data_IF_869109771448
#
_entry.id   IF_869109771448
#
_cell.length_a   1.000
_cell.length_b   1.000
_cell.length_c   1.000
_cell.angle_alpha   90.00
_cell.angle_beta   90.00
_cell.angle_gamma   90.00
#
_symmetry.space_group_name_H-M   'P 1'
#
loop_
_entity.id
_entity.type
_entity.pdbx_description
1 polymer ?
#
# COMPACT_ATOMS: atom_id res chain seq x y z
N UNK A 1 9.21 15.34 1.53
CA UNK A 1 10.15 14.23 1.50
C UNK A 1 8.77 12.95 1.77
N UNK A 2 9.42 11.68 2.13
CA UNK A 2 8.09 10.15 1.90
C UNK A 2 8.33 10.52 3.48
N UNK A 3 6.88 10.02 4.05
CA UNK A 3 6.70 9.35 5.47
C UNK A 3 6.99 7.94 5.72
N UNK A 4 7.49 7.56 6.45
CA UNK A 4 7.39 6.23 6.47
C UNK A 4 6.56 6.08 8.59
N UNK A 5 5.52 5.39 8.45
CA UNK A 5 5.20 5.22 9.40
C UNK A 5 5.58 4.39 10.54
N UNK A 6 5.43 4.31 11.53
CA UNK A 6 5.89 3.95 12.64
C UNK A 6 4.51 2.88 13.33
N UNK A 7 4.49 1.47 13.67
CA UNK A 7 3.10 0.87 14.45
C UNK A 7 3.33 2.27 16.03
N UNK A 8 3.94 2.41 16.68
CA UNK A 8 4.03 3.38 17.73
C UNK A 8 3.43 4.94 17.66
N UNK A 9 3.00 5.03 16.61
CA UNK A 9 2.70 6.19 15.97
C UNK A 9 3.16 7.45 15.35
N UNK A 10 4.55 7.14 15.63
CA UNK A 10 5.99 8.44 15.19
C UNK A 10 5.91 7.67 13.73
N UNK A 11 7.02 8.35 12.99
CA UNK A 11 7.50 8.08 11.84
C UNK A 11 8.53 8.63 11.47
N UNK A 12 9.10 8.35 10.46
CA UNK A 12 10.30 9.04 9.90
C UNK A 12 10.19 10.10 8.51
N UNK A 13 11.14 10.82 7.90
CA UNK A 13 10.51 11.52 6.52
C UNK A 13 11.96 11.46 6.28
N UNK A 14 12.00 10.69 5.00
CA UNK A 14 13.42 10.72 4.18
C UNK A 14 13.60 11.97 3.14
N UNK A 15 14.19 12.61 3.10
CA UNK A 15 14.26 13.66 2.11
C UNK A 15 15.13 13.66 1.33
N UNK A 16 15.12 13.75 -0.27
CA UNK A 16 15.94 13.67 -1.39
C UNK A 16 16.79 13.86 -1.00
N UNK A 17 18.24 13.64 -1.34
CA UNK A 17 20.09 14.36 -1.26
C UNK A 17 19.91 14.87 0.11
N UNK A 18 19.33 14.16 1.54
CA UNK A 18 19.55 14.65 2.71
C UNK A 18 20.12 13.34 3.17
N UNK A 19 21.21 12.84 3.79
CA UNK A 19 21.70 11.74 4.65
C UNK A 19 20.98 11.21 5.57
N UNK A 20 20.38 12.18 6.62
CA UNK A 20 19.49 12.32 7.75
C UNK A 20 18.36 12.20 7.37
N UNK A 21 17.37 11.21 7.87
CA UNK A 21 16.01 11.20 8.07
C UNK A 21 15.33 12.63 9.24
N UNK A 22 14.09 13.07 9.22
CA UNK A 22 13.77 13.52 10.24
C UNK A 22 12.61 13.12 11.23
N UNK A 23 13.04 12.81 11.97
CA UNK A 23 12.22 12.38 13.49
C UNK A 23 10.71 12.82 13.37
N UNK A 24 9.74 12.69 13.30
CA UNK A 24 8.56 13.24 13.69
C UNK A 24 7.46 12.45 14.99
N UNK A 25 7.42 12.80 16.42
CA UNK A 25 6.80 12.25 16.91
C UNK A 25 5.60 12.09 16.79
N UNK A 26 4.76 11.60 17.52
CA UNK A 26 3.26 11.04 17.10
C UNK A 26 2.27 12.11 17.69
N UNK A 27 2.51 12.95 18.26
CA UNK A 27 2.06 14.62 18.16
C UNK A 27 2.13 15.24 17.00
N UNK A 28 3.35 14.81 16.39
CA UNK A 28 3.56 16.30 15.12
C UNK A 28 3.15 15.15 13.60
N UNK A 29 2.31 14.26 14.19
CA UNK A 29 2.12 13.39 12.33
C UNK A 29 1.47 14.45 11.62
N UNK A 30 0.49 14.65 12.02
CA UNK A 30 -0.88 15.51 11.52
C UNK A 30 -1.49 14.81 10.40
N UNK A 31 -1.75 13.42 10.41
CA UNK A 31 -2.64 12.61 9.83
C UNK A 31 -1.76 12.16 8.66
N UNK A 32 -0.70 12.19 8.39
CA UNK A 32 0.26 11.27 7.37
C UNK A 32 0.32 10.16 7.98
N UNK A 33 0.49 9.34 6.91
CA UNK A 33 0.64 7.81 6.98
C UNK A 33 1.61 7.20 5.97
N UNK A 34 1.71 6.20 6.18
CA UNK A 34 2.84 5.71 5.10
C UNK A 34 3.06 5.86 3.75
N UNK A 35 3.92 6.40 3.75
CA UNK A 35 4.53 6.30 2.23
C UNK A 35 3.79 7.62 1.67
N UNK A 36 3.14 8.67 2.36
CA UNK A 36 2.54 9.76 2.06
C UNK A 36 3.98 10.59 1.66
N UNK A 37 3.87 11.31 0.80
CA UNK A 37 4.76 12.68 0.54
C UNK A 37 4.25 13.60 1.53
N UNK A 38 5.23 14.53 1.98
CA UNK A 38 5.25 15.54 3.04
C UNK A 38 6.07 16.33 3.12
N UNK A 39 4.84 17.72 3.60
CA UNK A 39 5.85 18.73 4.14
C UNK A 39 6.20 18.68 4.87
N UNK A 40 7.61 19.02 5.61
CA UNK A 40 7.64 18.85 6.94
C UNK A 40 8.51 20.01 7.24
N UNK A 41 8.59 20.56 8.70
CA UNK A 41 9.05 21.58 9.78
C UNK A 41 10.46 21.00 9.86
N UNK A 42 11.50 21.10 10.00
CA UNK A 42 12.25 20.70 11.34
C UNK A 42 12.37 21.76 12.33
N UNK A 43 12.19 21.10 13.63
CA UNK A 43 11.67 22.03 14.60
C UNK A 43 12.99 21.65 15.59
N UNK A 44 13.79 20.81 15.30
CA UNK A 44 15.15 20.81 16.40
C UNK A 44 16.41 19.92 14.88
N UNK A 45 17.42 20.34 14.79
CA UNK A 45 18.54 20.13 13.75
C UNK A 45 18.94 19.31 14.66
N UNK A 46 20.24 18.18 13.67
CA UNK A 46 20.84 17.54 14.64
C UNK A 46 22.23 18.34 15.67
N UNK A 47 22.30 18.22 16.43
CA UNK A 47 23.36 18.70 17.42
C UNK A 47 24.80 17.83 17.51
N UNK A 48 26.07 18.01 17.82
CA UNK A 48 26.92 17.62 18.31
C UNK A 48 27.10 16.26 19.08
N UNK A 49 25.84 15.93 19.67
CA UNK A 49 26.00 14.77 20.74
C UNK A 49 24.78 13.99 19.93
N UNK A 50 24.58 13.94 18.50
CA UNK A 50 24.08 12.18 18.17
C UNK A 50 22.53 12.54 18.24
N UNK A 51 21.88 13.78 18.44
CA UNK A 51 21.08 14.20 18.73
C UNK A 51 20.22 14.17 17.40
N UNK A 52 19.26 13.41 17.01
CA UNK A 52 18.11 12.99 15.49
C UNK A 52 17.78 14.56 15.38
N UNK A 53 17.81 14.75 13.94
CA UNK A 53 17.13 16.04 13.01
C UNK A 53 15.05 15.67 13.90
N UNK A 54 14.66 16.68 14.51
CA UNK A 54 13.40 16.49 14.96
C UNK A 54 12.39 17.44 14.17
N UNK A 55 11.16 17.26 13.57
CA UNK A 55 10.22 17.78 12.59
C UNK A 55 9.01 17.43 13.11
N UNK A 56 8.08 17.98 12.28
CA UNK A 56 6.24 18.22 12.59
C UNK A 56 5.83 18.51 10.58
N UNK A 57 4.81 17.54 10.70
CA UNK A 57 4.32 17.88 9.52
C UNK A 57 3.43 18.65 9.18
N UNK A 58 3.33 19.73 7.84
CA UNK A 58 2.57 20.86 7.88
C UNK A 58 1.59 20.26 7.28
N UNK A 59 1.86 19.81 5.96
CA UNK A 59 0.60 19.32 5.12
C UNK A 59 1.50 18.02 4.47
N UNK A 60 0.44 17.38 3.57
CA UNK A 60 0.12 16.14 3.23
C UNK A 60 -0.21 16.62 1.72
N UNK A 61 1.22 16.39 0.33
CA UNK A 61 1.19 16.67 -0.28
C UNK A 61 0.31 15.91 -1.18
N UNK A 62 0.71 14.51 -1.23
CA UNK A 62 0.51 13.10 -1.90
C UNK A 62 -0.05 11.87 -1.03
N UNK A 63 -1.12 11.49 -1.23
CA UNK A 63 -1.27 10.03 -0.56
C UNK A 63 -0.26 8.72 -1.25
N UNK A 64 0.51 8.41 -0.21
CA UNK A 64 0.75 6.83 -1.08
C UNK A 64 0.24 5.85 -1.31
N UNK A 65 -0.90 5.65 -0.19
CA UNK A 65 -1.51 4.55 -0.03
C UNK A 65 -2.71 4.93 -0.32
N UNK A 66 -3.22 4.45 -1.25
CA UNK A 66 -5.11 4.80 -1.40
C UNK A 66 -5.76 3.04 -1.22
N UNK A 67 -5.56 2.01 -1.16
CA UNK A 67 -5.54 0.98 -1.23
C UNK A 67 -4.71 -0.10 -0.10
N UNK A 68 -5.86 -0.67 0.75
CA UNK A 68 -5.19 -1.21 1.46
C UNK A 68 -5.47 -3.28 1.42
N UNK A 69 -4.65 -3.81 2.02
CA UNK A 69 -5.00 -5.26 2.19
C UNK A 69 -5.63 -5.73 3.30
N UNK A 70 -6.54 -6.48 4.17
CA UNK A 70 -6.40 -6.58 5.65
C UNK A 70 -7.68 -7.66 5.67
N UNK A 71 -7.98 -7.99 6.77
CA UNK A 71 -8.91 -8.84 7.76
C UNK A 71 -9.99 -7.86 7.75
N UNK A 72 -11.40 -8.43 7.17
CA UNK A 72 -12.76 -7.93 7.59
C UNK A 72 -13.16 -8.69 8.59
N UNK A 73 -13.46 -7.70 9.61
CA UNK A 73 -14.45 -7.97 10.83
C UNK A 73 -15.00 -7.52 10.80
N UNK A 74 -16.74 -8.37 10.34
CA UNK A 74 -18.10 -7.55 10.37
C UNK A 74 -18.93 -7.86 11.91
N UNK A 75 -19.47 -6.45 11.98
CA UNK A 75 -20.61 -6.38 12.55
C UNK A 75 -22.08 -6.35 12.16
N UNK A 76 -23.13 -5.84 12.88
CA UNK A 76 -24.64 -6.04 12.91
C UNK A 76 -24.53 -4.98 11.66
N UNK A 77 -24.50 -3.83 11.69
CA UNK A 77 -24.64 -2.67 10.75
C UNK A 77 -23.53 -1.81 10.07
N UNK A 78 -21.93 -1.88 10.19
CA UNK A 78 -21.01 -1.84 9.95
C UNK A 78 -19.77 -3.26 10.07
N UNK A 79 -18.43 -2.88 9.64
CA UNK A 79 -17.78 -3.81 9.99
C UNK A 79 -16.27 -2.77 9.90
N UNK A 80 -15.36 -3.73 10.51
CA UNK A 80 -13.96 -3.05 10.42
C UNK A 80 -12.77 -3.87 9.54
N UNK A 81 -12.10 -3.50 9.21
CA UNK A 81 -10.84 -4.03 8.34
C UNK A 81 -9.50 -4.03 9.09
N UNK A 82 -8.85 -5.06 9.68
CA UNK A 82 -7.30 -5.04 10.19
C UNK A 82 -6.27 -5.14 9.51
N UNK A 83 -5.63 -4.13 8.92
CA UNK A 83 -4.48 -3.59 8.34
C UNK A 83 -3.75 -4.55 8.14
N UNK A 84 -2.88 -5.68 7.17
CA UNK A 84 -2.35 -6.12 6.98
C UNK A 84 -0.81 -5.96 7.41
N UNK A 85 -0.68 -4.56 6.73
CA UNK A 85 0.52 -3.74 7.22
C UNK A 85 0.51 -3.23 8.12
N UNK A 86 1.92 -3.33 8.99
CA UNK A 86 1.67 -3.11 10.65
C UNK A 86 2.33 -1.69 11.04
N UNK A 87 2.59 -0.51 9.22
CA UNK A 87 2.41 0.53 9.42
C UNK A 87 1.06 1.35 9.82
N UNK A 88 0.24 0.55 9.50
CA UNK A 88 -0.81 1.08 10.07
C UNK A 88 -1.43 0.61 11.05
N UNK A 89 -1.80 1.62 12.14
CA UNK A 89 -1.99 1.34 14.04
C UNK A 89 -3.34 1.26 13.97
N UNK A 90 -4.46 2.05 12.71
CA UNK A 90 -5.97 1.74 12.79
C UNK A 90 -6.85 1.26 12.16
N UNK A 91 -7.64 0.30 12.76
CA UNK A 91 -8.47 -0.47 11.96
C UNK A 91 -9.22 0.40 10.85
N UNK A 92 -9.62 0.05 9.46
CA UNK A 92 -10.56 1.09 8.58
C UNK A 92 -11.59 0.50 8.91
N UNK A 93 -12.90 2.13 9.15
CA UNK A 93 -14.17 1.96 9.41
C UNK A 93 -14.90 1.23 8.23
N UNK A 94 -15.99 0.51 7.92
CA UNK A 94 -16.82 0.07 6.51
C UNK A 94 -17.83 0.45 7.06
N UNK A 95 -18.54 1.35 6.15
CA UNK A 95 -20.33 1.24 6.52
C UNK A 95 -20.74 0.20 5.36
N UNK A 96 -22.16 -0.11 6.12
CA UNK A 96 -23.35 -1.55 5.33
C UNK A 96 -22.95 -0.86 3.99
N UNK A 97 -23.30 -0.35 3.89
CA UNK A 97 -23.43 0.29 1.90
C UNK A 97 -22.00 0.18 1.30
N UNK A 98 -21.03 -0.44 2.08
CA UNK A 98 -19.51 -0.46 1.64
C UNK A 98 -18.76 -1.82 1.98
N UNK A 99 -19.52 -2.35 2.12
CA UNK A 99 -18.77 -3.83 2.60
C UNK A 99 -18.78 -4.87 1.27
N UNK A 100 -19.52 -4.56 0.50
CA UNK A 100 -19.71 -5.26 -0.82
C UNK A 100 -19.72 -7.05 -0.74
N UNK A 101 -20.54 -7.32 0.49
CA UNK A 101 -20.65 -8.89 0.25
C UNK A 101 -20.36 -9.18 1.14
N UNK A 102 -18.68 -8.92 2.12
CA UNK A 102 -17.56 -9.73 2.59
C UNK A 102 -18.17 -9.92 3.66
N UNK A 103 -17.43 -11.32 4.23
CA UNK A 103 -17.91 -11.74 5.38
C UNK A 103 -17.00 -11.80 6.32
N UNK A 104 -17.19 -12.22 7.54
CA UNK A 104 -16.57 -12.23 8.82
C UNK A 104 -14.65 -13.09 8.77
N UNK A 105 -14.18 -12.76 8.21
CA UNK A 105 -12.95 -13.44 8.81
C UNK A 105 -12.45 -13.50 6.87
N UNK A 106 -12.90 -12.54 5.89
CA UNK A 106 -12.49 -12.66 4.80
C UNK A 106 -11.16 -11.48 4.43
N UNK A 107 -10.12 -12.14 3.82
CA UNK A 107 -9.06 -11.34 3.26
C UNK A 107 -10.13 -10.05 2.42
N UNK A 108 -9.60 -8.72 2.24
CA UNK A 108 -10.12 -8.23 1.76
C UNK A 108 -9.32 -6.89 1.19
N UNK A 109 -9.35 -6.44 -0.23
CA UNK A 109 -8.61 -4.77 -0.07
C UNK A 109 -10.10 -3.83 -0.73
N UNK A 110 -8.86 -3.05 0.57
CA UNK A 110 -9.96 -1.69 0.77
C UNK A 110 -9.43 -0.45 0.21
N UNK A 111 -10.03 0.17 -0.62
CA UNK A 111 -9.68 1.88 -1.08
C UNK A 111 -10.46 2.79 0.24
N UNK A 112 -9.57 3.33 1.01
CA UNK A 112 -9.56 4.78 1.72
C UNK A 112 -10.56 5.68 0.70
N UNK A 113 -11.59 5.96 1.87
CA UNK A 113 -12.15 6.96 1.63
C UNK A 113 -12.10 8.37 2.47
N UNK A 114 -12.04 8.08 3.27
CA UNK A 114 -11.39 9.19 4.70
C UNK A 114 -10.13 8.80 5.31
N UNK A 115 -8.97 9.47 5.55
CA UNK A 115 -8.14 8.96 5.93
C UNK A 115 -7.82 8.84 7.13
N UNK A 116 -8.94 9.52 7.91
CA UNK A 116 -8.93 9.84 9.74
C UNK A 116 -7.88 10.69 10.15
N UNK A 117 -7.78 10.80 11.11
CA UNK A 117 -7.12 12.17 11.72
C UNK A 117 -6.64 11.41 13.31
N UNK A 118 -6.73 12.21 13.95
CA UNK A 118 -5.98 12.44 15.44
C UNK A 118 -7.20 11.43 16.33
N UNK A 119 -8.77 11.71 16.40
CA UNK A 119 -9.63 11.44 17.12
C UNK A 119 -10.77 10.52 15.84
N UNK A 120 -10.27 10.45 15.04
CA UNK A 120 -11.07 9.86 13.81
C UNK A 120 -10.50 8.61 12.95
N UNK A 121 -10.86 7.57 13.18
CA UNK A 121 -10.76 6.29 12.16
C UNK A 121 -10.94 6.26 11.05
N UNK A 122 -9.92 6.18 9.92
CA UNK A 122 -10.01 6.18 9.03
C UNK A 122 -11.34 4.97 8.10
N UNK A 123 -11.74 5.77 7.34
CA UNK A 123 -13.03 5.12 6.61
C UNK A 123 -12.82 4.80 4.98
N UNK A 124 -13.48 3.41 4.71
CA UNK A 124 -13.24 3.02 3.52
C UNK A 124 -14.35 1.87 2.96
N UNK A 125 -14.04 1.69 1.72
CA UNK A 125 -15.00 0.71 1.03
C UNK A 125 -14.04 -0.80 0.51
N UNK A 126 -14.63 -2.00 0.63
CA UNK A 126 -14.08 -2.76 -0.06
C UNK A 126 -14.49 -2.77 -1.58
N UNK A 127 -13.43 -3.35 -1.77
CA UNK A 127 -13.30 -2.94 -3.93
C UNK A 127 -13.02 -4.48 -4.08
N UNK A 128 -12.66 -5.38 -3.50
CA UNK A 128 -11.92 -6.92 -4.10
C UNK A 128 -12.12 -7.86 -2.64
N UNK A 129 -12.48 -9.06 -2.89
CA UNK A 129 -12.33 -9.91 -1.80
C UNK A 129 -11.88 -11.07 -2.09
N UNK A 130 -10.20 -11.31 -1.66
CA UNK A 130 -9.44 -12.09 -2.10
C UNK A 130 -10.34 -13.52 -1.35
N UNK A 131 -10.79 -13.84 -0.40
CA UNK A 131 -10.93 -14.95 0.25
C UNK A 131 -10.87 -15.34 1.75
N UNK A 132 -11.08 -16.53 2.33
CA UNK A 132 -10.96 -16.59 4.06
C UNK A 132 -9.48 -16.56 4.06
N UNK A 133 -9.52 -16.09 5.17
CA UNK A 133 -8.58 -15.66 5.68
C UNK A 133 -7.38 -17.03 6.11
N UNK A 134 -7.93 -18.21 6.03
CA UNK A 134 -7.30 -20.02 6.25
C UNK A 134 -7.54 -20.60 5.22
N UNK A 135 -7.50 -19.74 3.99
CA UNK A 135 -7.20 -20.38 2.31
C UNK A 135 -5.62 -19.97 2.14
N UNK A 136 -4.82 -20.40 2.01
CA UNK A 136 -3.77 -20.38 1.51
C UNK A 136 -3.32 -19.64 0.50
N UNK A 137 -4.35 -19.96 -0.63
CA UNK A 137 -3.81 -19.79 -2.02
C UNK A 137 -4.85 -17.77 -1.75
N UNK A 138 -5.51 -17.48 -0.15
CA UNK A 138 -5.61 -15.90 -0.56
C UNK A 138 -4.24 -15.20 0.08
N UNK A 139 -3.74 -16.31 1.25
CA UNK A 139 -2.26 -15.45 1.46
C UNK A 139 -1.34 -14.89 0.49
N UNK A 140 -1.25 -15.73 -0.52
CA UNK A 140 -0.35 -15.24 -1.83
C UNK A 140 -0.77 -14.33 -2.29
N UNK A 141 -2.36 -14.19 -3.02
CA UNK A 141 -3.20 -12.75 -3.87
C UNK A 141 -2.84 -11.92 -2.94
N UNK A 142 -3.50 -11.69 -1.29
CA UNK A 142 -2.85 -10.96 -0.25
C UNK A 142 -1.61 -10.03 -0.41
N UNK A 143 -0.86 -10.84 -0.41
CA UNK A 143 0.53 -10.45 -0.89
C UNK A 143 0.86 -9.83 -2.35
N UNK A 144 0.93 -10.01 -3.12
CA UNK A 144 0.24 -10.06 -4.15
C UNK A 144 -0.26 -8.60 -4.98
N UNK A 145 -1.53 -8.31 -3.77
CA UNK A 145 -2.63 -7.10 -3.81
C UNK A 145 -1.39 -5.94 -3.40
N UNK A 146 -1.11 -6.33 -1.95
CA UNK A 146 -0.34 -6.04 -0.76
C UNK A 146 0.62 -4.61 -1.58
N UNK A 147 1.47 -5.17 -2.28
CA UNK A 147 2.26 -4.97 -3.06
C UNK A 147 1.94 -4.20 -4.00
N UNK A 148 0.25 -4.57 -4.36
CA UNK A 148 0.64 -3.52 -5.79
C UNK A 148 0.90 -4.50 -7.58
N UNK A 149 1.53 -5.48 -7.48
CA UNK A 149 1.44 -6.32 -8.31
C UNK A 149 0.35 -6.40 -9.11
N UNK A 150 0.11 -5.89 -10.69
CA UNK A 150 -1.02 -6.46 -11.32
C UNK A 150 -0.47 -7.87 -11.87
N UNK A 151 -1.59 -8.70 -11.94
CA UNK A 151 -1.55 -9.98 -12.07
C UNK A 151 -2.20 -10.36 -13.59
N UNK A 152 -3.03 -8.95 -14.32
CA UNK A 152 -3.12 -8.91 -15.50
C UNK A 152 -2.50 -8.06 -16.49
N UNK A 153 -1.49 -8.47 -17.85
CA UNK A 153 -1.21 -7.75 -18.41
C UNK A 153 -2.19 -6.60 -19.41
N UNK A 154 -1.53 -5.32 -18.87
CA UNK A 154 -2.34 -4.45 -19.80
C UNK A 154 -3.01 -4.55 -20.84
N UNK A 155 -4.25 -4.25 -21.70
CA UNK A 155 -4.68 -4.85 -23.03
C UNK A 155 -3.89 -4.99 -23.93
N UNK A 156 -2.98 -3.61 -24.21
CA UNK A 156 -2.01 -3.58 -25.11
C UNK A 156 -0.92 -4.42 -25.06
N UNK A 157 -0.50 -4.88 -24.34
CA UNK A 157 0.71 -5.76 -24.41
C UNK A 157 -0.58 -7.14 -24.43
N UNK A 158 -1.42 -8.04 -24.40
CA UNK A 158 -2.23 -9.03 -24.35
C UNK A 158 -2.34 -8.79 -26.20
N UNK A 159 -3.08 -7.87 -26.16
CA UNK A 159 -3.40 -7.31 -28.07
C UNK A 159 -1.55 -7.52 -28.72
N UNK A 160 -1.04 -7.19 -28.40
CA UNK A 160 0.62 -7.41 -28.93
C UNK A 160 0.91 -9.05 -29.04
N UNK A 161 1.19 -10.08 -28.09
CA UNK A 161 1.14 -10.94 -27.80
C UNK A 161 -0.01 -11.65 -28.43
N UNK A 162 -0.58 -11.28 -28.76
CA UNK A 162 -1.61 -12.03 -30.03
C UNK A 162 -1.30 -11.95 -31.18
N UNK A 163 -0.66 -11.08 -31.38
CA UNK A 163 -0.32 -10.28 -32.49
C UNK A 163 0.95 -11.53 -33.61
N UNK A 164 1.77 -11.71 -32.45
CA UNK A 164 2.69 -12.43 -32.94
C UNK A 164 2.20 -13.73 -33.06
N UNK A 165 3.63 -14.29 -33.98
CA UNK A 165 3.35 -15.25 -35.16
C UNK A 165 3.41 -16.56 -34.15
N UNK A 166 2.50 -17.98 -33.58
CA UNK A 166 2.62 -18.78 -33.08
C UNK A 166 3.35 -19.94 -33.65
N UNK A 167 3.16 -20.03 -34.96
CA UNK A 167 4.25 -21.03 -35.39
C UNK A 167 5.90 -20.32 -35.60
N UNK A 168 6.60 -20.89 -35.51
CA UNK A 168 7.99 -20.68 -35.49
C UNK A 168 8.49 -21.04 -36.29
N UNK A 169 9.01 -20.18 -37.94
CA UNK A 169 9.58 -20.15 -39.17
C UNK A 169 10.67 -21.87 -39.21
N UNK A 170 10.25 -22.66 -39.76
CA UNK A 170 11.37 -23.61 -39.47
C UNK A 170 12.80 -23.37 -40.19
N UNK A 171 12.98 -22.10 -41.17
CA UNK A 171 13.66 -21.73 -41.56
C UNK A 171 14.54 -20.80 -40.80
N UNK A 172 15.72 -20.83 -40.37
CA UNK A 172 16.33 -19.93 -39.67
C UNK A 172 16.83 -19.23 -40.30
N UNK A 173 16.47 -18.04 -40.11
CA UNK A 173 16.58 -16.21 -40.32
C UNK A 173 17.94 -16.13 -40.70
N UNK A 174 18.71 -16.14 -41.21
CA UNK A 174 20.11 -15.50 -41.30
C UNK A 174 21.09 -16.08 -40.33
N UNK A 175 21.27 -15.57 -39.21
CA UNK A 175 22.78 -15.78 -38.23
C UNK A 175 22.13 -17.52 -37.44
N UNK A 176 20.85 -17.48 -37.60
CA UNK A 176 20.62 -18.55 -36.71
C UNK A 176 20.74 -20.31 -36.74
N UNK A 177 21.41 -20.77 -35.84
CA UNK A 177 22.20 -21.65 -36.01
C UNK A 177 20.81 -22.85 -35.72
N UNK A 178 20.29 -24.08 -36.14
CA UNK A 178 19.52 -25.42 -35.57
C UNK A 178 20.53 -26.00 -35.09
N UNK A 179 20.00 -26.43 -33.83
CA UNK A 179 20.90 -26.92 -32.83
C UNK A 179 20.08 -28.31 -32.14
N UNK A 180 18.87 -29.00 -33.12
CA UNK A 180 18.16 -29.76 -32.57
C UNK A 180 18.38 -31.44 -33.11
N UNK A 181 19.97 -31.45 -33.77
CA UNK A 181 20.39 -32.47 -34.11
C UNK A 181 21.49 -33.05 -33.31
#
# INVERSE_FOLDING_TARGET
GVFTANARGFGFVTVEGEEEDVFIPATQVNGALHKDIVKVKVTKRSGREGKRREGMVLKILERGCKTLVGTFQKNTSFGFVLPDDRHYDKDIFISKKHMSGAKDGDKVVVRLTDFGGERKKPEGAVIEILGPMDDPSTDVTSIIRAYGIEQEFPKSVMKEAQSVPQEISEQPGGKRVDFRN
#
